data_IF_089951838796
#
_entry.id   IF_089951838796
#
_cell.length_a   1.000
_cell.length_b   1.000
_cell.length_c   1.000
_cell.angle_alpha   90.00
_cell.angle_beta   90.00
_cell.angle_gamma   90.00
#
_symmetry.space_group_name_H-M   'P 1'
#
loop_
_entity.id
_entity.type
_entity.pdbx_description
1 polymer ?
#
# COMPACT_ATOMS: atom_id res chain seq x y z
N UNK A 1 6.80 25.05 8.78
CA UNK A 1 6.56 23.54 9.33
C UNK A 1 7.00 22.93 7.84
N UNK A 2 7.48 21.74 8.48
CA UNK A 2 7.94 20.76 7.20
C UNK A 2 6.98 19.94 6.72
N UNK A 3 6.17 20.14 5.84
CA UNK A 3 4.92 19.82 5.09
C UNK A 3 5.53 18.50 4.39
N UNK A 4 6.38 18.19 4.21
CA UNK A 4 6.76 16.64 3.72
C UNK A 4 7.37 15.66 4.58
N UNK A 5 7.53 16.24 5.93
CA UNK A 5 7.57 15.30 7.16
C UNK A 5 6.13 14.75 7.47
N UNK A 6 5.27 15.80 7.38
CA UNK A 6 3.94 15.37 8.10
C UNK A 6 2.71 14.35 7.24
N UNK A 7 2.95 14.67 5.41
CA UNK A 7 2.87 14.19 4.74
C UNK A 7 3.43 12.44 5.14
N UNK A 8 4.69 12.94 5.12
CA UNK A 8 5.46 11.33 5.23
C UNK A 8 4.83 10.71 6.27
N UNK A 9 4.21 11.00 7.39
CA UNK A 9 4.40 10.30 8.58
C UNK A 9 2.62 10.09 8.69
N UNK A 10 1.82 10.90 7.71
CA UNK A 10 0.29 10.49 7.36
C UNK A 10 -0.03 9.32 6.67
N UNK A 11 1.27 9.47 5.37
CA UNK A 11 1.42 8.08 5.00
C UNK A 11 1.39 6.80 5.03
N UNK A 12 2.25 6.78 6.59
CA UNK A 12 2.61 5.97 7.05
C UNK A 12 1.95 5.46 7.72
N UNK A 13 1.11 6.23 8.53
CA UNK A 13 0.20 5.57 9.78
C UNK A 13 -1.00 4.77 8.54
N UNK A 14 -1.44 5.80 7.83
CA UNK A 14 -2.66 5.00 6.81
C UNK A 14 -2.13 3.59 6.19
N UNK A 15 -1.39 3.82 5.73
CA UNK A 15 -0.16 2.05 5.49
C UNK A 15 -0.83 1.55 6.18
N UNK A 16 -0.43 2.00 7.49
CA UNK A 16 -0.51 1.01 8.72
C UNK A 16 -1.88 0.55 8.86
N UNK A 17 -2.95 1.64 9.09
CA UNK A 17 -4.32 1.60 9.28
C UNK A 17 -4.89 0.86 7.85
N UNK A 18 -4.81 0.87 6.72
CA UNK A 18 -4.98 0.50 5.47
C UNK A 18 -5.19 -1.17 5.78
N UNK A 19 -3.94 -1.65 6.02
CA UNK A 19 -3.46 -3.39 5.97
C UNK A 19 -4.79 -3.96 6.71
N UNK A 20 -5.48 -3.61 7.91
CA UNK A 20 -6.31 -4.40 8.35
C UNK A 20 -7.93 -3.76 7.39
N UNK A 21 -7.89 -2.76 7.10
CA UNK A 21 -9.36 -2.52 6.01
C UNK A 21 -9.07 -3.01 5.05
N UNK A 22 -8.15 -3.72 4.11
CA UNK A 22 -8.13 -4.34 2.77
C UNK A 22 -8.29 -5.58 3.55
N UNK A 23 -8.82 -6.30 4.76
CA UNK A 23 -9.07 -7.44 4.73
C UNK A 23 -11.12 -7.82 5.11
N UNK A 24 -11.24 -6.35 5.05
CA UNK A 24 -12.72 -6.11 5.26
C UNK A 24 -13.27 -5.89 3.72
N UNK A 25 -12.74 -5.09 2.95
CA UNK A 25 -13.34 -4.01 1.79
C UNK A 25 -12.95 -5.23 0.60
N UNK A 26 -13.98 -6.26 0.29
CA UNK A 26 -13.67 -7.00 -1.06
C UNK A 26 -14.50 -6.12 -2.23
N UNK A 27 -15.32 -5.10 -2.25
CA UNK A 27 -15.72 -4.57 -2.92
C UNK A 27 -15.39 -3.35 -4.28
N UNK A 28 -13.97 -3.07 -3.63
CA UNK A 28 -13.17 -2.02 -4.67
C UNK A 28 -11.61 -3.16 -4.93
N UNK A 29 -11.85 -3.54 -6.02
CA UNK A 29 -10.90 -4.09 -7.15
C UNK A 29 -9.87 -3.11 -7.30
N UNK A 30 -10.16 -1.79 -7.83
CA UNK A 30 -9.04 -0.88 -8.32
C UNK A 30 -8.31 -0.05 -6.96
N UNK A 31 -8.51 -0.53 -5.74
CA UNK A 31 -7.56 0.25 -5.06
C UNK A 31 -6.77 -0.94 -4.36
N UNK A 32 -7.06 -2.52 -4.52
CA UNK A 32 -5.77 -3.34 -4.56
C UNK A 32 -5.03 -3.10 -5.42
N UNK A 33 -5.30 -3.01 -6.39
CA UNK A 33 -4.14 -3.06 -7.72
C UNK A 33 -3.04 -1.98 -7.87
N UNK A 34 -3.72 -0.76 -7.63
CA UNK A 34 -2.88 0.58 -6.93
C UNK A 34 -1.93 0.13 -5.87
N UNK A 35 -2.53 -0.48 -4.82
CA UNK A 35 -1.71 -0.52 -3.47
C UNK A 35 -0.71 -1.57 -3.52
N UNK A 36 -0.69 -2.60 -4.72
CA UNK A 36 -0.05 -3.93 -4.90
C UNK A 36 1.25 -2.61 -6.16
N UNK A 37 0.71 -2.14 -7.36
CA UNK A 37 1.50 -1.79 -8.07
C UNK A 37 2.68 -0.63 -7.07
N UNK A 38 1.96 0.30 -6.04
CA UNK A 38 2.89 1.29 -5.10
C UNK A 38 4.09 0.20 -4.79
N UNK A 39 3.68 -0.47 -3.66
CA UNK A 39 4.27 -1.40 -2.88
C UNK A 39 5.80 -2.05 -3.91
N UNK A 40 4.80 -2.57 -5.18
CA UNK A 40 6.51 -3.19 -5.59
C UNK A 40 7.27 -2.09 -6.58
N UNK A 41 7.03 -1.24 -6.60
CA UNK A 41 7.27 0.26 -7.75
C UNK A 41 8.06 0.83 -6.18
N UNK A 42 8.00 1.03 -4.99
CA UNK A 42 8.20 2.09 -3.86
C UNK A 42 8.84 1.25 -2.39
N UNK A 43 8.45 -0.03 -2.40
CA UNK A 43 8.97 -0.59 -0.77
C UNK A 43 9.85 -1.95 -1.35
N UNK A 44 9.62 -2.91 -2.34
CA UNK A 44 10.45 -3.93 -2.40
C UNK A 44 9.40 -4.82 -4.08
N UNK A 45 10.30 -4.94 -4.91
CA UNK A 45 9.93 -5.62 -6.19
C UNK A 45 10.08 -7.01 -6.02
N UNK A 46 9.66 -7.92 -7.08
CA UNK A 46 10.42 -9.19 -7.10
C UNK A 46 9.90 -10.29 -5.68
N UNK A 47 8.32 -9.93 -5.56
CA UNK A 47 8.10 -11.09 -4.04
C UNK A 47 7.50 -12.32 -4.98
N UNK A 48 6.96 -12.74 -4.29
CA UNK A 48 6.64 -13.95 -4.64
C UNK A 48 4.72 -13.74 -4.06
N UNK A 49 4.01 -14.42 -4.59
CA UNK A 49 2.33 -13.77 -4.47
C UNK A 49 2.23 -14.14 -2.82
N UNK A 50 2.67 -15.11 -2.00
CA UNK A 50 2.48 -15.21 -0.42
C UNK A 50 2.94 -14.16 -0.35
N UNK A 51 4.07 -13.53 -0.26
CA UNK A 51 5.03 -12.80 -0.07
C UNK A 51 3.86 -11.38 -0.02
N UNK A 52 3.81 -11.23 -1.35
CA UNK A 52 2.98 -9.99 -1.60
C UNK A 52 1.61 -9.96 -0.38
N UNK A 53 0.64 -11.01 -0.70
CA UNK A 53 -0.47 -11.49 0.27
C UNK A 53 -0.09 -10.99 1.73
N UNK A 54 1.04 -11.82 2.29
CA UNK A 54 1.46 -11.35 3.91
C UNK A 54 1.76 -9.07 4.13
N UNK A 55 2.76 -9.25 2.96
CA UNK A 55 2.73 -7.26 2.99
C UNK A 55 1.41 -6.66 2.69
N UNK A 56 0.50 -6.72 2.46
CA UNK A 56 -0.69 -6.22 1.66
C UNK A 56 -1.38 -6.25 2.65
N UNK A 57 -1.61 -7.70 2.88
CA UNK A 57 -3.22 -8.27 3.99
C UNK A 57 -4.02 -8.34 3.31
N UNK A 58 -4.11 -8.59 2.21
CA UNK A 58 -5.67 -9.34 1.89
C UNK A 58 -5.27 -10.78 1.21
N UNK A 59 -6.53 -11.23 0.99
CA UNK A 59 -6.53 -13.01 0.85
C UNK A 59 -5.99 -13.56 0.23
N UNK A 60 -5.71 -14.91 -0.12
CA UNK A 60 -5.22 -15.43 -1.25
C UNK A 60 -6.14 -15.38 -2.61
N UNK A 61 -7.29 -15.46 -2.75
CA UNK A 61 -8.51 -15.10 -3.54
C UNK A 61 -7.61 -14.17 -4.28
N UNK A 62 -7.92 -12.62 -3.72
CA UNK A 62 -8.30 -11.32 -4.32
C UNK A 62 -6.56 -11.43 -4.39
N UNK A 63 -5.34 -11.97 -3.89
CA UNK A 63 -3.85 -11.28 -4.45
C UNK A 63 -4.26 -12.12 -5.67
N UNK A 64 -4.51 -13.78 -6.06
CA UNK A 64 -4.70 -13.30 -7.27
C UNK A 64 -5.28 -13.17 -8.58
N UNK A 65 -6.34 -12.58 -8.48
CA UNK A 65 -7.06 -11.85 -8.71
C UNK A 65 -6.62 -10.53 -9.10
N UNK A 66 -6.05 -9.95 -8.44
CA UNK A 66 -5.55 -8.80 -8.40
C UNK A 66 -3.69 -8.86 -9.32
N UNK A 67 -2.96 -9.83 -9.15
CA UNK A 67 -1.82 -10.09 -10.22
C UNK A 67 -2.19 -10.12 -11.38
N UNK A 68 -3.66 -11.00 -11.82
CA UNK A 68 -3.97 -11.95 -12.88
C UNK A 68 -4.25 -10.17 -13.76
N UNK A 69 -4.98 -9.63 -12.94
CA UNK A 69 -5.61 -8.07 -13.60
C UNK A 69 -4.16 -7.33 -14.27
N UNK A 70 -3.49 -7.30 -13.53
CA UNK A 70 -2.33 -6.50 -13.03
C UNK A 70 -1.42 -7.25 -14.56
N UNK A 71 -0.94 -8.08 -14.09
CA UNK A 71 -0.31 -8.98 -15.76
C UNK A 71 -1.19 -8.44 -16.57
N UNK A 72 -2.49 -8.71 -17.28
CA UNK A 72 -3.61 -8.70 -18.32
C UNK A 72 -3.55 -7.00 -18.37
N UNK A 73 -2.76 -6.17 -17.52
CA UNK A 73 -3.00 -4.42 -18.33
C UNK A 73 -1.40 -4.61 -18.34
N UNK A 74 -0.20 -5.42 -18.48
CA UNK A 74 1.08 -5.38 -18.45
C UNK A 74 1.59 -4.39 -17.37
N UNK A 75 1.42 -3.98 -16.72
CA UNK A 75 1.64 -3.51 -15.32
C UNK A 75 2.83 -4.15 -13.93
N UNK A 76 2.60 -5.40 -14.44
CA UNK A 76 3.51 -6.51 -13.65
C UNK A 76 3.72 -7.77 -14.61
N UNK A 77 5.24 -8.46 -14.31
CA UNK A 77 5.52 -9.34 -14.89
C UNK A 77 5.85 -10.53 -14.17
N UNK A 78 5.49 -11.43 -14.28
CA UNK A 78 5.91 -12.90 -13.49
C UNK A 78 6.77 -13.72 -13.94
N UNK A 79 7.60 -13.96 -13.07
CA UNK A 79 8.93 -15.11 -13.83
C UNK A 79 9.39 -16.04 -12.85
N UNK A 80 9.44 -17.34 -13.32
CA UNK A 80 10.04 -17.76 -12.62
C UNK A 80 11.17 -17.70 -11.97
N UNK A 81 11.29 -18.02 -10.24
CA UNK A 81 12.95 -17.61 -9.60
C UNK A 81 13.70 -18.63 -10.34
N UNK A 82 15.20 -18.17 -10.30
CA UNK A 82 16.34 -19.02 -11.07
C UNK A 82 16.77 -20.01 -9.98
N UNK A 83 16.71 -19.59 -8.78
CA UNK A 83 16.98 -20.77 -7.69
C UNK A 83 16.04 -21.87 -6.96
N UNK A 84 14.90 -21.41 -7.20
CA UNK A 84 13.87 -22.58 -7.00
C UNK A 84 12.55 -22.26 -8.26
N UNK A 85 12.65 -23.22 -8.68
CA UNK A 85 11.42 -23.43 -10.10
C UNK A 85 10.46 -23.38 -9.58
N UNK A 86 9.75 -24.10 -8.62
CA UNK A 86 8.33 -23.94 -8.00
C UNK A 86 8.15 -22.62 -7.24
N UNK A 87 8.45 -21.52 -7.34
CA UNK A 87 8.40 -19.96 -6.86
C UNK A 87 8.53 -19.55 -8.02
N UNK A 88 7.09 -18.44 -8.14
CA UNK A 88 6.61 -17.54 -9.31
C UNK A 88 6.86 -16.27 -8.62
N UNK A 89 7.85 -15.14 -8.82
CA UNK A 89 8.03 -13.63 -8.39
C UNK A 89 7.87 -12.98 -9.59
N UNK A 90 6.50 -11.58 -9.14
CA UNK A 90 6.41 -10.84 -9.28
C UNK A 90 7.01 -9.48 -9.66
N UNK A 91 7.30 -9.08 -10.65
CA UNK A 91 8.07 -7.73 -10.75
C UNK A 91 7.34 -6.70 -11.30
N UNK A 92 7.08 -5.29 -11.45
CA UNK A 92 6.60 -4.11 -11.74
C UNK A 92 7.37 -3.90 -13.46
N UNK A 93 6.90 -3.55 -14.44
CA UNK A 93 7.29 -3.45 -15.48
C UNK A 93 7.57 -2.02 -15.33
N UNK A 94 8.02 -1.30 -16.24
CA UNK A 94 8.28 0.33 -16.51
C UNK A 94 6.66 0.96 -16.96
N UNK A 95 5.83 0.14 -17.50
CA UNK A 95 5.10 0.87 -17.59
C UNK A 95 4.20 1.05 -16.06
N UNK A 96 4.26 0.09 -15.59
CA UNK A 96 3.85 -0.44 -14.28
C UNK A 96 4.41 1.11 -12.82
N UNK A 97 5.71 1.13 -13.38
CA UNK A 97 5.96 1.87 -12.29
C UNK A 97 6.00 3.46 -12.98
N UNK A 98 5.53 3.59 -14.15
CA UNK A 98 5.35 4.89 -14.15
C UNK A 98 3.81 5.19 -13.98
N UNK A 99 2.76 4.29 -13.99
CA UNK A 99 1.36 4.40 -13.73
C UNK A 99 1.55 4.36 -12.38
N UNK A 100 1.94 3.66 -11.60
CA UNK A 100 2.58 3.74 -9.68
C UNK A 100 2.95 4.89 -9.13
N UNK A 101 3.72 5.74 -10.19
CA UNK A 101 4.38 7.27 -9.88
C UNK A 101 2.94 8.36 -9.84
N UNK A 102 2.38 8.08 -10.79
CA UNK A 102 1.39 8.68 -11.45
C UNK A 102 0.22 8.54 -10.12
N UNK A 103 -0.01 7.92 -10.01
CA UNK A 103 -0.95 7.72 -8.82
C UNK A 103 -0.59 8.44 -7.48
N UNK A 104 0.94 8.17 -6.70
CA UNK A 104 1.46 8.22 -5.98
C UNK A 104 1.28 9.52 -6.13
N UNK A 105 1.68 10.43 -6.88
CA UNK A 105 2.02 11.76 -6.78
C UNK A 105 0.83 12.40 -6.89
N UNK A 106 -0.03 12.05 -7.54
CA UNK A 106 -1.34 12.47 -7.31
C UNK A 106 -2.21 12.06 -5.98
N UNK A 107 -2.06 11.35 -5.48
CA UNK A 107 -2.05 11.11 -4.12
C UNK A 107 -1.64 12.38 -2.62
N UNK A 108 -0.16 12.63 -2.71
CA UNK A 108 0.65 13.22 -2.21
C UNK A 108 0.07 14.47 -2.39
N UNK A 109 -0.40 15.10 -3.98
CA UNK A 109 -0.96 16.38 -3.97
C UNK A 109 -2.24 16.92 -3.10
N UNK A 110 -2.82 15.76 -3.43
CA UNK A 110 -4.40 15.66 -2.47
C UNK A 110 -3.44 16.26 -0.90
N UNK A 111 -2.96 15.13 -0.37
CA UNK A 111 -2.67 15.34 0.70
C UNK A 111 -1.96 16.88 1.19
N UNK A 112 -1.28 17.70 0.46
CA UNK A 112 -0.71 18.58 0.35
C UNK A 112 -1.90 19.81 0.55
N UNK A 113 -2.82 19.47 -0.52
CA UNK A 113 -4.33 20.53 -0.20
C UNK A 113 -4.55 20.62 1.12
N UNK A 114 -5.20 19.05 1.43
CA UNK A 114 -5.74 18.87 3.08
C UNK A 114 -4.69 19.61 3.80
N UNK A 115 -3.93 19.59 4.02
CA UNK A 115 -3.03 19.80 5.14
C UNK A 115 -3.03 21.49 5.13
N UNK A 116 -2.71 21.93 3.72
CA UNK A 116 -2.64 23.37 3.62
C UNK A 116 -3.99 23.69 4.24
N UNK A 117 -5.04 23.00 3.64
CA UNK A 117 -6.63 23.30 4.06
C UNK A 117 -6.66 23.27 6.17
N UNK A 118 -6.44 22.55 6.63
CA UNK A 118 -6.28 22.70 8.21
C UNK A 118 -5.41 23.40 8.55
N UNK A 119 -4.42 23.37 8.54
CA UNK A 119 -3.14 24.36 8.71
C UNK A 119 -2.41 23.25 9.54
N UNK A 120 -0.81 24.08 9.99
CA UNK A 120 -0.22 23.12 10.72
C UNK A 120 -0.42 22.77 12.19
N UNK A 121 -1.49 23.63 13.14
CA UNK A 121 -2.15 23.10 14.10
C UNK A 121 -3.04 21.64 14.17
N UNK A 122 -3.70 22.17 13.37
CA UNK A 122 -4.75 20.80 13.26
C UNK A 122 -4.50 20.03 12.29
N UNK A 123 -3.00 19.91 11.42
CA UNK A 123 -2.61 18.81 10.76
C UNK A 123 -1.59 17.91 11.95
N UNK A 124 -1.27 18.69 12.76
CA UNK A 124 -0.14 17.68 13.57
C UNK A 124 -1.35 17.24 14.69
N UNK A 125 -1.99 17.60 14.94
CA UNK A 125 -3.32 17.07 16.02
C UNK A 125 -4.13 15.92 15.01
N UNK A 126 -4.30 16.05 14.48
CA UNK A 126 -4.50 14.86 13.36
C UNK A 126 -3.74 13.86 13.22
N UNK A 127 -2.50 13.75 12.99
CA UNK A 127 -1.52 12.68 13.07
C UNK A 127 -1.30 12.47 14.32
N UNK A 128 -1.60 13.47 15.45
CA UNK A 128 -1.23 12.58 17.05
C UNK A 128 -2.30 11.76 17.19
N UNK A 129 -3.34 11.82 16.49
CA UNK A 129 -4.83 11.24 16.85
C UNK A 129 -5.00 9.73 16.17
N UNK A 130 -4.08 9.90 15.12
CA UNK A 130 -3.72 8.74 14.13
C UNK A 130 -2.85 7.55 14.39
N UNK A 131 -1.80 8.46 14.85
CA UNK A 131 -1.15 7.62 15.49
C UNK A 131 -1.41 6.56 17.52
N UNK A 132 -2.73 7.64 17.70
CA UNK A 132 -3.25 6.98 19.40
C UNK A 132 -4.07 5.55 18.21
N UNK A 133 -4.60 5.60 17.13
CA UNK A 133 -5.02 4.98 16.98
C UNK A 133 -4.54 3.83 16.12
N UNK A 134 -3.33 3.86 15.59
CA UNK A 134 -2.26 2.89 15.67
C UNK A 134 -1.83 2.11 16.94
N UNK A 135 -1.85 2.76 17.59
CA UNK A 135 -1.48 1.92 19.43
C UNK A 135 -2.22 1.14 19.97
N UNK A 136 -3.92 1.64 19.73
CA UNK A 136 -4.68 1.03 19.86
C UNK A 136 -4.91 -0.47 19.25
N UNK A 137 -5.09 -0.28 18.14
CA UNK A 137 -4.52 -1.66 16.80
C UNK A 137 -4.02 -2.73 17.53
N UNK A 138 -2.36 -1.76 17.81
CA UNK A 138 -1.77 -3.00 18.07
C UNK A 138 -1.69 -3.78 19.56
N UNK A 139 -2.21 -2.91 20.69
CA UNK A 139 -2.91 -3.15 21.61
C UNK A 139 -3.53 -4.67 21.30
N UNK A 140 -4.11 -4.29 20.97
CA UNK A 140 -5.75 -5.51 20.51
C UNK A 140 -5.52 -6.37 20.04
N UNK A 141 -4.29 -6.63 19.12
CA UNK A 141 -3.42 -7.38 18.63
C UNK A 141 -2.81 -8.71 19.41
N UNK A 142 -1.65 -7.80 20.64
CA UNK A 142 -0.91 -8.19 21.55
C UNK A 142 -2.50 -9.24 22.99
N UNK A 143 -3.57 -8.29 22.77
CA UNK A 143 -4.15 -9.05 23.74
C UNK A 143 -5.17 -10.36 23.16
N UNK A 144 -4.92 -10.51 21.80
CA UNK A 144 -5.74 -11.66 21.18
C UNK A 144 -4.52 -13.34 20.80
N UNK A 145 -3.41 -12.64 21.09
CA UNK A 145 -1.72 -13.34 20.81
C UNK A 145 -1.92 -14.27 22.65
#
# INVERSE_FOLDING_TARGET
>A
MDQKKLIDEFCDIMSSLSKKRLHQDTTDHGKGEIGVLIYLTFCEDGLTSGELKEKIGVGSGRISDILRSLESKRLIQRMTDLEDNRRVRVYVTEKGKAFAKEKHDLMKSRLVHLMNFLGEKDAKELIRLMKRIKEYQEQEQIDKE
#
